data_IF_850685461565
#
_entry.id   IF_850685461565
#
_cell.length_a   1.000
_cell.length_b   1.000
_cell.length_c   1.000
_cell.angle_alpha   90.00
_cell.angle_beta   90.00
_cell.angle_gamma   90.00
#
_symmetry.space_group_name_H-M   'P 1'
#
loop_
_entity.id
_entity.type
_entity.pdbx_description
1 polymer ?
#
# COMPACT_ATOMS: atom_id res chain seq x y z
N UNK A 1 2.64 -10.47 32.86
CA UNK A 1 3.09 -9.03 32.41
C UNK A 1 1.73 -8.13 31.67
N UNK A 2 1.07 -7.56 32.33
CA UNK A 2 -0.33 -6.74 32.21
C UNK A 2 0.36 -6.01 31.17
N UNK A 3 -0.45 -6.86 29.75
CA UNK A 3 -0.52 -5.75 28.33
C UNK A 3 -1.01 -4.73 28.73
N UNK A 4 -2.39 -4.94 29.22
CA UNK A 4 -4.07 -3.85 29.14
C UNK A 4 -2.82 -2.51 30.03
N UNK A 5 -2.25 -2.42 30.42
CA UNK A 5 -1.54 -1.18 31.51
C UNK A 5 -1.20 -0.09 30.20
N UNK A 6 -1.12 0.00 29.09
CA UNK A 6 -0.84 1.11 28.85
C UNK A 6 -1.48 1.03 26.87
N UNK A 7 -2.16 0.55 26.54
CA UNK A 7 -3.05 0.46 25.70
C UNK A 7 -3.40 1.59 24.71
N UNK A 8 -4.17 2.87 25.80
CA UNK A 8 -4.40 3.63 25.86
C UNK A 8 -3.65 4.99 26.19
N UNK A 9 -3.27 6.13 25.32
CA UNK A 9 -2.16 7.54 25.67
C UNK A 9 -2.87 8.23 26.25
N UNK A 10 -2.44 8.81 27.54
CA UNK A 10 -3.15 10.10 28.51
C UNK A 10 -2.79 11.29 27.38
N UNK A 11 -1.45 11.14 26.82
CA UNK A 11 -0.69 12.19 25.37
C UNK A 11 -2.25 12.51 24.70
N UNK A 12 -2.66 11.14 24.51
CA UNK A 12 -3.65 11.36 23.61
C UNK A 12 -4.97 12.00 23.37
N UNK A 13 -5.43 11.28 24.86
CA UNK A 13 -6.66 11.81 25.37
C UNK A 13 -6.26 13.78 25.39
N UNK A 14 -5.10 14.32 26.05
CA UNK A 14 -4.85 15.99 26.43
C UNK A 14 -5.04 16.19 24.81
N UNK A 15 -4.77 15.60 23.54
CA UNK A 15 -4.59 16.35 22.39
C UNK A 15 -6.39 16.64 21.99
N UNK A 16 -7.09 15.26 22.18
CA UNK A 16 -8.42 15.33 21.84
C UNK A 16 -9.03 16.33 22.54
N UNK A 17 -9.01 16.45 23.97
CA UNK A 17 -9.47 17.79 24.58
C UNK A 17 -8.88 18.87 24.63
N UNK A 18 -7.61 19.15 23.55
CA UNK A 18 -7.72 20.66 23.00
C UNK A 18 -8.05 20.54 21.57
N UNK A 19 -8.29 19.64 20.92
CA UNK A 19 -8.71 19.77 19.81
C UNK A 19 -10.57 19.98 19.78
N UNK A 20 -11.09 19.26 20.39
CA UNK A 20 -12.47 19.24 21.34
C UNK A 20 -12.42 20.87 21.14
N UNK A 21 -11.64 21.57 22.00
CA UNK A 21 -11.42 22.80 23.12
C UNK A 21 -12.74 22.52 24.24
N UNK A 22 -12.36 21.01 25.06
CA UNK A 22 -13.07 20.72 26.74
C UNK A 22 -11.71 21.26 27.36
N UNK A 23 -12.30 21.57 28.51
CA UNK A 23 -11.45 21.47 29.97
C UNK A 23 -11.60 20.82 30.32
N UNK A 24 -10.67 19.97 31.29
CA UNK A 24 -11.36 18.89 31.84
C UNK A 24 -12.02 18.99 33.27
N UNK A 25 -12.81 19.85 33.44
CA UNK A 25 -14.00 19.89 33.90
C UNK A 25 -15.02 19.61 33.33
N UNK A 26 -15.02 19.95 32.09
CA UNK A 26 -15.86 19.84 30.93
C UNK A 26 -15.79 18.20 30.41
N UNK A 27 -15.19 17.52 30.10
CA UNK A 27 -14.78 16.44 30.36
C UNK A 27 -15.74 15.33 31.28
N UNK A 28 -14.94 15.94 32.45
CA UNK A 28 -15.45 15.16 33.43
C UNK A 28 -17.37 14.62 33.55
N UNK A 29 -17.53 15.88 33.62
CA UNK A 29 -19.16 16.05 33.45
C UNK A 29 -19.93 15.74 31.81
N UNK A 30 -19.16 15.53 30.80
CA UNK A 30 -19.65 15.13 29.55
C UNK A 30 -19.51 13.26 29.47
N UNK A 31 -18.54 12.77 29.95
CA UNK A 31 -18.25 11.39 30.37
C UNK A 31 -18.96 11.00 31.70
N UNK A 32 -19.34 11.73 32.34
CA UNK A 32 -19.38 11.17 33.57
C UNK A 32 -18.60 10.24 34.15
N UNK A 33 -17.66 11.13 34.38
CA UNK A 33 -16.52 10.80 35.07
C UNK A 33 -15.62 11.80 36.44
N UNK A 34 -15.41 11.24 37.44
CA UNK A 34 -14.96 12.50 38.33
C UNK A 34 -13.73 13.26 38.27
N UNK A 35 -13.75 14.50 37.95
CA UNK A 35 -12.87 15.66 37.57
C UNK A 35 -11.07 14.80 38.43
N UNK A 36 -11.34 14.35 39.30
CA UNK A 36 -9.93 13.70 40.22
C UNK A 36 -9.84 12.78 39.08
N UNK A 37 -10.41 11.77 38.86
CA UNK A 37 -9.89 10.81 37.78
C UNK A 37 -9.13 11.10 36.63
N UNK A 38 -10.15 12.63 35.82
CA UNK A 38 -9.74 13.01 34.80
C UNK A 38 -8.32 14.15 34.64
N UNK A 39 -8.69 14.16 35.85
CA UNK A 39 -6.83 15.00 35.93
C UNK A 39 -5.85 13.75 36.33
N UNK A 40 -6.24 12.60 37.13
CA UNK A 40 -5.07 11.82 37.50
C UNK A 40 -4.78 11.23 36.11
N UNK A 41 -5.74 10.65 35.00
CA UNK A 41 -5.39 10.64 33.83
C UNK A 41 -4.54 11.26 32.78
N UNK A 42 -4.56 12.89 32.45
CA UNK A 42 -3.72 13.62 32.16
C UNK A 42 -2.56 13.74 32.82
N UNK A 43 -2.25 13.33 34.03
CA UNK A 43 -0.98 13.69 34.80
C UNK A 43 0.27 12.03 34.93
N UNK A 44 -0.74 11.34 33.65
CA UNK A 44 -0.13 9.64 33.71
C UNK A 44 0.05 9.10 34.95
N UNK A 45 -1.00 9.16 36.20
CA UNK A 45 -0.91 8.87 37.55
C UNK A 45 -2.26 7.70 37.35
N UNK A 46 -3.27 7.51 36.58
CA UNK A 46 -4.10 6.75 35.95
C UNK A 46 -4.20 6.23 34.47
N UNK A 47 -4.26 5.17 34.39
CA UNK A 47 -4.37 4.56 33.20
C UNK A 47 -5.74 4.68 31.98
N UNK A 48 -6.10 4.99 30.92
CA UNK A 48 -7.16 4.36 30.26
C UNK A 48 -7.74 3.16 30.12
N UNK A 49 -8.53 2.94 30.40
CA UNK A 49 -8.82 1.41 30.56
C UNK A 49 -9.72 1.16 29.50
N UNK A 50 -10.17 0.24 28.66
CA UNK A 50 -11.61 -0.13 27.46
C UNK A 50 -12.76 0.84 27.66
N UNK A 51 -13.22 0.70 29.13
CA UNK A 51 -14.46 1.48 29.80
C UNK A 51 -14.07 2.53 29.64
N UNK A 52 -13.31 3.42 29.93
CA UNK A 52 -13.20 4.90 29.77
C UNK A 52 -12.81 4.85 28.44
N UNK A 53 -12.08 4.55 27.52
CA UNK A 53 -12.06 4.58 26.18
C UNK A 53 -13.40 4.54 25.15
N UNK A 54 -14.36 3.16 25.42
CA UNK A 54 -15.84 3.36 25.13
C UNK A 54 -16.73 4.68 25.61
N UNK A 55 -16.46 4.99 26.57
CA UNK A 55 -17.48 6.47 27.10
C UNK A 55 -16.57 7.38 26.30
N UNK A 56 -15.63 7.58 25.90
CA UNK A 56 -15.14 8.35 25.10
C UNK A 56 -15.74 8.80 23.64
N UNK A 57 -15.57 7.29 23.02
CA UNK A 57 -16.21 7.22 21.79
C UNK A 57 -17.53 7.33 21.23
N UNK A 58 -18.42 7.21 22.27
CA UNK A 58 -19.47 7.23 22.40
C UNK A 58 -20.05 8.30 22.58
N UNK A 59 -19.36 9.48 22.95
CA UNK A 59 -19.95 11.23 23.06
C UNK A 59 -19.21 12.07 22.51
N UNK A 60 -18.35 11.36 22.04
CA UNK A 60 -17.31 12.33 21.09
C UNK A 60 -17.09 11.87 19.79
N UNK A 61 -17.18 12.54 18.64
CA UNK A 61 -16.85 11.98 17.42
C UNK A 61 -15.05 11.99 17.23
N UNK A 62 -14.47 11.10 17.65
CA UNK A 62 -13.56 10.24 18.11
C UNK A 62 -13.55 8.88 17.67
N UNK A 63 -12.72 7.92 16.87
CA UNK A 63 -12.16 6.70 17.44
C UNK A 63 -11.56 6.12 18.18
N UNK A 64 -11.61 5.00 18.43
CA UNK A 64 -10.74 4.11 19.39
C UNK A 64 -9.39 4.26 19.02
N UNK A 65 -8.61 4.41 17.63
CA UNK A 65 -7.24 4.96 17.06
C UNK A 65 -7.05 5.73 17.79
N UNK A 66 -7.41 7.00 17.96
CA UNK A 66 -6.98 8.41 18.41
C UNK A 66 -6.27 8.43 19.80
N UNK A 67 -6.97 7.33 20.64
CA UNK A 67 -6.35 6.99 22.03
C UNK A 67 -5.52 6.66 21.86
N UNK A 68 -5.60 5.07 20.69
CA UNK A 68 -4.29 4.50 20.66
C UNK A 68 -3.29 4.72 21.37
N UNK A 69 -1.92 4.38 22.17
CA UNK A 69 -0.72 4.56 22.56
C UNK A 69 0.18 3.90 21.41
N UNK A 70 0.41 4.59 20.22
CA UNK A 70 1.60 4.36 18.83
C UNK A 70 2.86 3.98 19.53
N UNK A 71 3.11 4.41 21.09
CA UNK A 71 4.27 3.86 21.69
C UNK A 71 4.52 2.51 22.15
N UNK A 72 3.55 1.57 21.04
CA UNK A 72 4.01 -0.03 21.97
C UNK A 72 4.84 -0.56 22.16
N UNK A 73 6.10 0.04 21.77
CA UNK A 73 7.37 -0.62 21.49
C UNK A 73 8.52 0.39 22.12
N UNK A 74 8.82 0.35 23.68
CA UNK A 74 9.82 1.44 24.03
C UNK A 74 11.35 1.27 23.21
N UNK A 75 11.29 0.09 22.22
CA UNK A 75 12.09 -0.22 20.65
C UNK A 75 11.62 0.32 20.23
N UNK A 76 12.35 1.72 19.68
CA UNK A 76 12.15 2.31 18.41
C UNK A 76 12.25 1.03 17.38
N UNK A 77 11.18 0.78 16.35
CA UNK A 77 11.18 0.59 15.03
C UNK A 77 12.96 0.30 14.54
N UNK A 78 13.96 -0.70 14.39
CA UNK A 78 14.55 -0.28 13.84
C UNK A 78 15.18 0.95 12.56
N UNK A 79 16.03 1.68 12.35
CA UNK A 79 15.27 2.47 11.39
C UNK A 79 16.09 1.70 9.84
N UNK A 80 16.92 0.39 10.16
CA UNK A 80 16.85 -0.82 9.04
C UNK A 80 16.88 -1.99 9.83
N UNK A 81 15.73 -2.54 9.38
CA UNK A 81 15.76 -4.61 9.45
C UNK A 81 16.25 -5.41 8.09
N UNK A 82 16.93 -6.00 8.69
CA UNK A 82 17.51 -7.03 7.55
C UNK A 82 17.25 -8.34 8.09
N UNK A 83 16.85 -9.05 6.80
CA UNK A 83 15.80 -10.11 6.85
C UNK A 83 16.78 -11.21 5.84
N UNK A 84 17.90 -12.50 6.68
CA UNK A 84 18.17 -12.89 5.64
C UNK A 84 17.86 -13.85 5.15
N UNK A 85 18.60 -14.90 3.79
CA UNK A 85 17.79 -15.68 3.14
C UNK A 85 17.89 -16.92 3.78
N UNK A 86 18.35 -17.42 4.74
CA UNK A 86 18.14 -18.44 5.84
C UNK A 86 17.42 -17.98 6.93
N UNK A 87 16.85 -16.97 7.57
CA UNK A 87 15.62 -16.66 8.21
C UNK A 87 14.28 -16.65 7.08
N UNK A 88 14.32 -16.61 6.06
CA UNK A 88 13.16 -16.32 4.97
C UNK A 88 13.18 -18.09 5.11
N UNK A 89 14.15 -18.83 4.55
CA UNK A 89 13.75 -20.09 4.26
C UNK A 89 13.27 -21.04 5.67
N UNK A 90 13.52 -20.71 6.85
CA UNK A 90 12.70 -21.14 7.92
C UNK A 90 11.38 -20.71 8.05
N UNK A 91 10.68 -19.76 7.21
CA UNK A 91 9.30 -19.49 7.40
C UNK A 91 8.41 -19.89 5.77
N UNK A 92 9.27 -20.82 5.10
CA UNK A 92 8.63 -21.33 4.25
C UNK A 92 7.56 -22.47 4.30
N UNK A 93 6.24 -21.77 4.11
CA UNK A 93 4.52 -22.54 3.44
C UNK A 93 4.61 -22.64 2.18
N UNK A 94 3.70 -24.24 2.18
CA UNK A 94 2.81 -24.34 0.98
C UNK A 94 1.62 -23.98 0.82
N UNK A 95 1.29 -23.34 0.21
CA UNK A 95 -0.07 -23.15 -0.04
C UNK A 95 -0.46 -24.11 -1.34
N UNK A 96 -1.50 -24.79 -0.89
CA UNK A 96 -2.30 -25.55 -1.99
C UNK A 96 -3.60 -25.04 -2.69
N UNK A 97 -3.68 -25.09 -3.56
CA UNK A 97 -5.36 -24.68 -4.54
C UNK A 97 -5.54 -26.03 -4.76
N UNK A 98 -6.82 -26.76 -4.54
CA UNK A 98 -7.30 -27.81 -5.32
C UNK A 98 -6.76 -28.46 -4.65
N UNK A 99 -5.91 -28.70 -3.36
CA UNK A 99 -5.50 -30.31 -3.06
C UNK A 99 -4.04 -29.93 -3.27
N UNK A 100 -3.76 -29.31 -4.70
CA UNK A 100 -2.26 -29.56 -4.80
C UNK A 100 -1.57 -28.49 -4.71
N UNK A 101 -0.24 -28.48 -4.17
CA UNK A 101 0.90 -27.54 -4.04
C UNK A 101 0.83 -26.63 -5.29
N UNK A 102 0.59 -25.48 -4.70
CA UNK A 102 0.58 -24.53 -6.09
C UNK A 102 1.78 -23.08 -6.15
N UNK A 103 1.58 -22.64 -4.37
CA UNK A 103 2.86 -21.83 -4.28
C UNK A 103 3.83 -21.79 -3.32
N UNK A 104 4.89 -21.81 -3.12
CA UNK A 104 5.92 -21.82 -1.68
C UNK A 104 6.20 -20.03 -1.26
N UNK A 105 5.39 -19.85 0.18
CA UNK A 105 5.49 -18.24 0.27
C UNK A 105 6.79 -18.38 1.51
N UNK A 106 7.13 -17.50 1.35
CA UNK A 106 8.70 -17.54 2.48
C UNK A 106 8.17 -15.68 3.03
N UNK A 107 8.50 -15.33 4.66
CA UNK A 107 8.73 -14.06 4.78
C UNK A 107 10.19 -13.10 4.72
N UNK A 108 9.69 -11.71 4.33
CA UNK A 108 11.08 -11.15 4.14
C UNK A 108 10.97 -10.36 4.68
N UNK A 109 12.06 -8.93 5.03
CA UNK A 109 11.94 -8.04 5.88
C UNK A 109 10.76 -7.02 5.42
N UNK A 110 10.38 -7.35 6.97
CA UNK A 110 8.40 -6.42 7.15
C UNK A 110 8.52 -5.41 8.20
N UNK A 111 8.26 -4.58 7.82
CA UNK A 111 8.21 -3.19 8.96
C UNK A 111 6.56 -3.19 9.17
N UNK A 112 5.80 -3.18 10.27
CA UNK A 112 4.29 -3.13 10.61
C UNK A 112 3.95 -1.77 10.55
N UNK A 113 4.91 -0.70 10.33
CA UNK A 113 4.27 0.78 10.48
C UNK A 113 4.28 1.12 8.48
N UNK A 114 5.55 0.37 8.11
CA UNK A 114 5.21 0.37 6.43
C UNK A 114 4.16 0.28 5.49
N UNK A 115 3.78 0.84 4.68
CA UNK A 115 2.18 1.20 3.85
C UNK A 115 2.76 -0.31 2.71
N UNK A 116 3.73 -1.16 3.13
CA UNK A 116 3.48 -1.76 1.90
C UNK A 116 3.81 -3.57 2.89
N UNK A 117 3.36 -4.60 2.11
CA UNK A 117 3.91 -5.80 2.72
C UNK A 117 4.67 -6.60 1.83
N UNK A 118 5.83 -7.02 1.68
CA UNK A 118 6.57 -7.68 0.76
C UNK A 118 6.78 -9.23 1.05
N UNK A 119 6.70 -10.16 0.16
CA UNK A 119 6.50 -11.66 0.19
C UNK A 119 7.48 -12.18 -0.74
N UNK A 120 7.99 -13.38 -0.80
CA UNK A 120 8.42 -14.01 -1.96
C UNK A 120 7.66 -15.16 -1.86
N UNK A 121 7.84 -15.51 -3.18
CA UNK A 121 6.41 -16.71 -3.65
C UNK A 121 6.97 -17.44 -4.96
N UNK A 122 7.35 -18.45 -4.92
CA UNK A 122 7.62 -19.64 -5.86
C UNK A 122 6.41 -19.96 -6.12
N UNK A 123 6.56 -19.51 -7.17
CA UNK A 123 5.34 -21.19 -8.33
C UNK A 123 5.80 -22.61 -8.61
N UNK A 124 4.95 -23.23 -7.72
CA UNK A 124 5.05 -24.80 -7.50
C UNK A 124 4.37 -25.29 -9.10
N UNK A 125 3.08 -24.66 -8.93
CA UNK A 125 2.34 -24.67 -10.36
C UNK A 125 2.65 -24.92 -11.60
N UNK A 126 3.21 -25.95 -13.08
CA UNK A 126 3.64 -26.01 -14.00
C UNK A 126 2.70 -25.82 -14.87
N UNK A 127 3.05 -24.83 -15.60
CA UNK A 127 2.43 -24.34 -17.23
C UNK A 127 2.71 -23.60 -18.32
N UNK A 128 3.31 -25.08 -18.92
CA UNK A 128 4.30 -24.20 -20.56
C UNK A 128 3.90 -23.35 -21.54
N UNK A 129 2.13 -23.68 -21.51
CA UNK A 129 1.96 -23.20 -23.11
C UNK A 129 1.33 -21.43 -22.41
N UNK A 130 0.97 -21.10 -22.99
CA UNK A 130 0.02 -19.53 -23.24
C UNK A 130 -1.28 -19.52 -23.13
N UNK A 131 -2.17 -20.66 -22.66
CA UNK A 131 -3.45 -20.63 -22.57
C UNK A 131 -4.24 -19.65 -21.38
N UNK A 132 -4.58 -18.89 -21.44
CA UNK A 132 -5.36 -18.18 -20.35
C UNK A 132 -6.74 -19.44 -19.82
N UNK A 133 -7.09 -19.76 -20.55
CA UNK A 133 -8.00 -20.92 -19.81
C UNK A 133 -7.58 -22.64 -19.41
N UNK A 134 -6.42 -22.45 -18.93
CA UNK A 134 -5.57 -23.52 -18.86
C UNK A 134 -6.27 -23.84 -17.19
N UNK A 135 -6.86 -25.32 -17.46
CA UNK A 135 -7.64 -25.63 -16.44
C UNK A 135 -6.88 -25.85 -14.95
N UNK A 136 -5.39 -25.95 -15.13
CA UNK A 136 -4.06 -26.10 -14.12
C UNK A 136 -3.99 -24.89 -13.65
N UNK A 137 -4.94 -23.82 -13.96
CA UNK A 137 -4.86 -22.56 -13.57
C UNK A 137 -5.85 -21.94 -12.04
N UNK A 138 -5.34 -21.77 -11.23
CA UNK A 138 -6.74 -21.32 -10.43
C UNK A 138 -6.40 -20.24 -9.85
N UNK A 139 -7.29 -19.33 -9.93
CA UNK A 139 -7.72 -17.28 -10.36
C UNK A 139 -7.87 -17.27 -8.22
N UNK A 140 -6.95 -16.10 -8.18
CA UNK A 140 -7.27 -15.94 -6.76
C UNK A 140 -8.94 -14.93 -7.14
N UNK A 141 -9.24 -14.23 -6.30
CA UNK A 141 -10.40 -12.77 -6.49
C UNK A 141 -10.00 -11.50 -6.88
N UNK A 142 -8.49 -11.62 -6.60
CA UNK A 142 -7.95 -10.66 -6.48
C UNK A 142 -7.99 -10.03 -4.54
N UNK A 143 -7.07 -8.94 -4.47
CA UNK A 143 -6.73 -8.13 -3.22
C UNK A 143 -7.20 -6.72 -3.01
N UNK A 144 -7.66 -6.40 -1.93
CA UNK A 144 -7.28 -4.72 -1.94
C UNK A 144 -6.51 -3.80 -2.04
N UNK A 145 -5.25 -4.63 -2.05
CA UNK A 145 -4.26 -4.04 -2.04
C UNK A 145 -3.50 -3.84 -3.66
N UNK A 146 -2.64 -2.55 -3.59
CA UNK A 146 -2.22 -2.24 -5.14
C UNK A 146 -0.65 -3.50 -4.96
N UNK A 147 -0.42 -4.16 -6.04
CA UNK A 147 0.77 -4.95 -6.09
C UNK A 147 1.55 -4.74 -7.03
N UNK A 148 2.96 -4.77 -6.87
CA UNK A 148 4.17 -4.31 -7.56
C UNK A 148 4.64 -5.84 -7.42
N UNK A 149 5.07 -6.25 -8.51
CA UNK A 149 6.26 -7.40 -8.71
C UNK A 149 7.12 -7.38 -9.57
N UNK A 150 8.12 -8.30 -9.17
CA UNK A 150 9.02 -8.31 -10.13
C UNK A 150 9.61 -9.66 -10.20
N UNK A 151 10.09 -10.80 -11.53
CA UNK A 151 9.99 -11.64 -11.72
C UNK A 151 11.88 -12.40 -11.89
N UNK A 152 12.14 -13.58 -11.85
CA UNK A 152 12.84 -14.25 -11.58
C UNK A 152 12.66 -15.54 -11.67
N UNK A 153 13.72 -15.91 -13.10
CA UNK A 153 12.70 -17.00 -14.22
C UNK A 153 11.95 -17.09 -14.85
N UNK A 154 11.45 -18.41 -15.30
CA UNK A 154 10.26 -18.59 -16.35
C UNK A 154 8.64 -18.19 -15.93
N UNK A 155 7.86 -17.08 -15.86
CA UNK A 155 6.48 -17.33 -15.25
C UNK A 155 5.72 -17.04 -16.14
N UNK A 156 4.89 -18.21 -16.54
CA UNK A 156 3.27 -17.25 -16.99
C UNK A 156 2.53 -16.39 -15.67
N UNK A 157 2.40 -15.00 -16.64
CA UNK A 157 1.51 -14.08 -15.10
C UNK A 157 0.06 -14.18 -15.73
N UNK A 158 -0.98 -14.30 -15.52
CA UNK A 158 -2.22 -14.88 -15.43
C UNK A 158 -3.09 -13.28 -14.92
N UNK A 159 -4.00 -13.21 -15.60
CA UNK A 159 -4.76 -11.73 -14.85
C UNK A 159 -5.71 -11.69 -16.07
N UNK A 160 -6.87 -10.45 -15.25
CA UNK A 160 -8.11 -10.33 -16.28
C UNK A 160 -8.12 -8.91 -16.41
N UNK A 161 -8.34 -8.59 -17.68
CA UNK A 161 -8.14 -7.48 -18.30
C UNK A 161 -9.04 -6.34 -18.55
N UNK A 162 -8.87 -5.15 -18.46
CA UNK A 162 -9.97 -3.82 -18.14
C UNK A 162 -11.39 -4.62 -19.10
N UNK A 163 -11.51 -5.31 -20.22
CA UNK A 163 -12.40 -5.82 -20.89
C UNK A 163 -12.64 -7.31 -20.09
N UNK A 164 -12.56 -7.37 -18.99
CA UNK A 164 -12.99 -9.09 -18.55
C UNK A 164 -12.36 -9.80 -19.63
N UNK A 165 -11.52 -9.31 -20.06
CA UNK A 165 -10.91 -11.23 -20.66
C UNK A 165 -9.83 -11.96 -20.17
N UNK A 166 -9.62 -13.21 -20.02
CA UNK A 166 -8.23 -13.22 -19.18
C UNK A 166 -7.31 -13.26 -20.33
N UNK A 167 -6.07 -13.31 -19.63
CA UNK A 167 -4.65 -13.12 -20.55
C UNK A 167 -3.61 -13.63 -19.99
N UNK A 168 -3.05 -13.98 -20.85
CA UNK A 168 -1.51 -14.80 -20.03
C UNK A 168 -0.37 -13.94 -20.73
N UNK A 169 0.57 -13.63 -19.75
CA UNK A 169 2.00 -12.86 -19.97
C UNK A 169 3.13 -13.78 -19.66
N UNK A 170 4.09 -14.23 -20.74
CA UNK A 170 5.02 -14.68 -20.02
C UNK A 170 6.14 -13.59 -19.79
N UNK A 171 6.65 -14.17 -18.58
CA UNK A 171 7.57 -13.05 -17.69
C UNK A 171 8.62 -13.97 -17.59
N UNK A 172 10.14 -13.13 -17.85
CA UNK A 172 11.65 -13.54 -17.76
C UNK A 172 11.96 -13.19 -16.51
N UNK A 173 13.10 -13.13 -16.14
CA UNK A 173 14.29 -12.51 -14.87
C UNK A 173 14.10 -11.23 -15.40
N UNK A 174 13.67 -10.26 -14.35
CA UNK A 174 13.99 -8.81 -14.61
C UNK A 174 12.83 -7.87 -15.26
N UNK A 175 11.79 -8.89 -15.78
CA UNK A 175 10.54 -8.22 -15.88
C UNK A 175 9.80 -7.79 -14.57
N UNK A 176 8.63 -6.79 -15.19
CA UNK A 176 8.15 -6.39 -13.75
C UNK A 176 6.39 -6.24 -14.04
N UNK A 177 5.50 -6.33 -12.97
CA UNK A 177 4.38 -5.64 -13.66
C UNK A 177 3.61 -4.93 -12.10
N UNK A 178 2.76 -4.25 -12.31
CA UNK A 178 1.72 -3.54 -11.70
C UNK A 178 0.24 -3.91 -11.56
N UNK A 179 -0.69 -4.04 -10.53
CA UNK A 179 -1.58 -4.78 -10.65
C UNK A 179 -2.70 -3.95 -9.86
N UNK A 180 -3.73 -2.73 -10.10
CA UNK A 180 -4.55 -2.78 -9.45
C UNK A 180 -5.66 -3.49 -8.17
N UNK A 181 -6.31 -2.68 -7.36
CA UNK A 181 -6.93 -3.70 -6.45
C UNK A 181 -8.14 -4.66 -7.21
N UNK A 182 -8.25 -6.12 -6.46
CA UNK A 182 -9.38 -6.56 -6.77
C UNK A 182 -9.17 -6.74 -8.34
N UNK A 183 -7.94 -7.03 -9.17
CA UNK A 183 -7.64 -7.57 -10.16
C UNK A 183 -7.54 -9.14 -9.48
N UNK A 184 -8.38 -10.26 -10.74
CA UNK A 184 -8.43 -11.68 -9.98
C UNK A 184 -6.84 -11.97 -11.42
N UNK A 185 -5.81 -12.53 -10.40
CA UNK A 185 -4.69 -13.29 -11.38
C UNK A 185 -4.15 -14.40 -10.73
N UNK A 186 -2.96 -14.51 -11.29
CA UNK A 186 -2.37 -16.04 -10.77
C UNK A 186 -1.23 -16.14 -11.47
N UNK A 187 -0.48 -16.89 -10.69
CA UNK A 187 1.11 -17.25 -11.56
C UNK A 187 1.45 -18.71 -11.24
N UNK A 188 2.26 -19.09 -13.16
CA UNK A 188 2.43 -20.65 -12.55
C UNK A 188 4.12 -20.52 -13.53
N UNK A 189 4.65 -21.32 -12.80
CA UNK A 189 6.13 -21.62 -13.52
C UNK A 189 6.02 -22.03 -14.89
N UNK A 190 7.20 -22.13 -15.65
CA UNK A 190 6.85 -22.11 -17.80
C UNK A 190 7.91 -23.99 -17.05
N UNK A 191 8.91 -23.90 -16.29
CA UNK A 191 9.71 -24.85 -16.70
C UNK A 191 9.80 -25.34 -15.00
N UNK A 192 10.83 -26.25 -14.82
CA UNK A 192 11.11 -27.31 -13.59
C UNK A 192 12.33 -26.50 -12.89
N UNK A 193 12.85 -25.13 -12.90
CA UNK A 193 13.99 -24.42 -12.45
C UNK A 193 13.16 -23.38 -11.74
N UNK A 194 14.18 -22.92 -10.64
CA UNK A 194 13.54 -21.87 -9.40
C UNK A 194 12.77 -20.74 -9.92
N UNK A 195 11.89 -20.85 -10.44
CA UNK A 195 11.02 -19.62 -10.47
C UNK A 195 10.57 -18.68 -9.14
N UNK A 196 10.31 -17.82 -8.78
CA UNK A 196 9.96 -17.10 -8.12
C UNK A 196 9.41 -15.51 -8.29
N UNK A 197 8.70 -14.96 -7.50
CA UNK A 197 8.12 -13.33 -7.63
C UNK A 197 8.49 -12.94 -5.88
N UNK A 198 8.72 -11.84 -6.31
CA UNK A 198 9.05 -10.53 -5.35
C UNK A 198 7.80 -10.01 -5.29
N UNK A 199 6.94 -10.15 -4.48
CA UNK A 199 5.82 -9.25 -4.36
C UNK A 199 5.75 -8.56 -3.68
N UNK A 200 5.05 -6.83 -4.10
CA UNK A 200 5.03 -6.17 -2.53
C UNK A 200 3.30 -5.65 -2.63
N UNK A 201 3.06 -6.00 -1.99
CA UNK A 201 1.29 -5.68 -1.83
C UNK A 201 1.64 -3.99 -1.08
N UNK A 202 0.89 -2.84 -1.58
CA UNK A 202 1.05 -1.06 -1.43
C UNK A 202 -0.87 -0.96 -0.72
N UNK A 203 -0.24 -0.46 0.34
CA UNK A 203 -1.81 0.03 0.81
C UNK A 203 -1.66 1.83 0.69
N UNK A 204 -2.24 2.40 -0.23
CA UNK A 204 -2.03 3.79 0.07
C UNK A 204 -3.53 4.27 0.91
N UNK A 205 -3.53 5.21 1.54
CA UNK A 205 -4.14 5.52 2.14
C UNK A 205 -5.85 4.80 2.75
N UNK A 206 -5.61 3.48 2.94
CA UNK A 206 -6.79 2.47 3.18
C UNK A 206 -6.31 2.31 5.04
N UNK A 207 -6.87 3.66 5.80
CA UNK A 207 -6.60 2.72 7.13
C UNK A 207 -7.66 1.56 7.84
N UNK A 208 -7.25 1.05 8.73
CA UNK A 208 -7.47 0.09 9.55
C UNK A 208 -8.98 0.00 9.70
N UNK A 209 -9.58 1.07 9.94
CA UNK A 209 -11.06 1.19 9.56
C UNK A 209 -11.49 1.63 8.22
N UNK A 210 -10.90 1.88 7.67
CA UNK A 210 -11.96 1.56 6.31
C UNK A 210 -11.79 0.14 5.81
N UNK A 211 -10.64 -0.55 6.27
CA UNK A 211 -10.91 -1.80 6.05
C UNK A 211 -11.66 -2.81 6.60
N UNK A 212 -12.08 -2.43 7.94
CA UNK A 212 -13.25 -3.14 9.13
C UNK A 212 -14.64 -2.60 8.05
N UNK A 213 -14.76 -1.00 7.58
CA UNK A 213 -15.71 -0.88 6.74
C UNK A 213 -16.02 -1.14 5.81
N UNK A 214 -15.38 -1.53 4.41
CA UNK A 214 -15.02 -3.03 2.99
C UNK A 214 -15.60 -4.14 3.61
N UNK A 215 -14.86 -4.27 5.10
CA UNK A 215 -14.97 -5.90 5.33
C UNK A 215 -16.71 -6.51 5.61
N UNK A 216 -17.57 -5.12 6.50
CA UNK A 216 -18.93 -5.33 6.70
C UNK A 216 -19.13 -5.24 5.17
N UNK A 217 -19.30 -4.06 4.44
CA UNK A 217 -19.82 -4.08 3.18
C UNK A 217 -20.14 -5.38 2.30
N UNK A 218 -18.56 -5.92 2.31
CA UNK A 218 -19.07 -7.53 1.61
C UNK A 218 -18.30 -7.47 0.24
N UNK A 219 -17.86 -8.41 0.14
CA UNK A 219 -17.02 -8.25 -1.56
C UNK A 219 -18.06 -7.51 -2.48
N UNK A 220 -19.56 -8.34 -2.64
CA UNK A 220 -19.90 -8.49 -3.98
C UNK A 220 -20.51 -6.93 -3.70
N UNK A 221 -20.33 -5.81 -3.08
CA UNK A 221 -21.01 -4.38 -2.93
C UNK A 221 -19.80 -3.87 -2.97
N UNK A 222 -18.32 -4.10 -2.81
CA UNK A 222 -17.52 -3.82 -3.02
C UNK A 222 -17.12 -3.56 -4.72
N UNK A 223 -16.95 -4.79 -5.36
CA UNK A 223 -16.89 -4.65 -6.88
C UNK A 223 -18.34 -3.92 -7.43
N UNK A 224 -19.55 -3.50 -7.02
CA UNK A 224 -20.33 -2.97 -7.61
C UNK A 224 -19.70 -1.36 -7.57
N UNK A 225 -19.27 -0.82 -6.33
CA UNK A 225 -18.49 0.33 -5.44
C UNK A 225 -17.64 0.67 -7.07
N UNK A 226 -16.47 -0.32 -7.17
CA UNK A 226 -15.56 -0.24 -7.93
C UNK A 226 -15.67 -0.56 -9.21
N UNK A 227 -16.33 -1.16 -9.70
CA UNK A 227 -17.24 -0.55 -11.15
C UNK A 227 -17.98 0.52 -11.50
N UNK A 228 -18.52 1.03 -10.61
CA UNK A 228 -18.87 3.12 -10.68
C UNK A 228 -18.02 3.69 -10.51
N UNK A 229 -16.94 3.69 -9.49
CA UNK A 229 -16.16 4.43 -9.66
C UNK A 229 -14.63 4.38 -10.63
N UNK A 230 -14.93 3.17 -11.75
CA UNK A 230 -14.00 2.63 -12.70
C UNK A 230 -14.47 3.08 -13.76
N UNK A 231 -15.82 3.71 -14.27
CA UNK A 231 -16.46 4.04 -15.10
C UNK A 231 -16.24 5.68 -14.92
N UNK A 232 -15.52 6.38 -16.11
CA UNK A 232 -15.34 7.39 -16.63
C UNK A 232 -16.62 8.43 -16.31
N UNK A 233 -17.58 8.22 -16.63
CA UNK A 233 -18.67 8.77 -17.24
C UNK A 233 -19.78 9.00 -15.52
N UNK A 234 -19.71 7.55 -15.03
CA UNK A 234 -20.37 7.70 -14.27
C UNK A 234 -19.68 8.09 -12.60
N UNK A 235 -18.17 8.01 -12.98
CA UNK A 235 -17.30 8.66 -12.12
C UNK A 235 -17.21 10.43 -12.38
N UNK A 236 -17.25 10.70 -13.07
CA UNK A 236 -17.61 12.28 -13.28
C UNK A 236 -18.56 12.62 -13.09
N UNK A 237 -19.77 12.09 -13.08
CA UNK A 237 -21.22 11.91 -12.56
C UNK A 237 -21.08 12.22 -11.17
N UNK A 238 -20.19 11.36 -10.52
CA UNK A 238 -20.50 11.15 -8.69
C UNK A 238 -19.90 12.47 -7.95
N UNK A 239 -18.46 12.86 -9.03
CA UNK A 239 -17.93 13.70 -8.68
C UNK A 239 -18.79 14.88 -7.95
N UNK A 240 -19.51 15.01 -9.90
CA UNK A 240 -20.61 16.35 -10.04
C UNK A 240 -21.07 16.30 -9.08
N UNK A 241 -22.10 15.60 -8.72
CA UNK A 241 -22.67 15.41 -7.29
C UNK A 241 -22.59 15.83 -5.67
N UNK A 242 -21.71 14.88 -5.85
CA UNK A 242 -20.55 15.29 -4.19
C UNK A 242 -20.09 16.59 -4.39
N UNK A 243 -19.43 17.71 -5.26
CA UNK A 243 -18.96 18.19 -5.14
C UNK A 243 -20.30 20.05 -5.49
N UNK A 244 -21.16 19.03 -6.33
CA UNK A 244 -22.09 20.32 -6.04
C UNK A 244 -22.88 20.19 -4.80
N UNK A 245 -22.94 18.78 -3.93
CA UNK A 245 -24.02 18.87 -2.88
C UNK A 245 -22.68 19.93 -1.52
N UNK A 246 -21.78 19.39 -1.25
CA UNK A 246 -20.58 19.96 -0.65
C UNK A 246 -20.54 21.35 -0.81
N UNK A 247 -20.49 21.90 -1.88
CA UNK A 247 -20.39 23.57 -1.95
C UNK A 247 -21.82 24.13 -2.20
N UNK A 248 -23.00 23.90 -2.40
CA UNK A 248 -24.09 24.14 -2.38
C UNK A 248 -24.35 24.48 -3.80
N UNK A 249 -23.21 23.92 -4.72
CA UNK A 249 -23.59 24.84 -5.94
C UNK A 249 -25.18 24.14 -6.55
N UNK A 250 -26.15 25.02 -7.40
CA UNK A 250 -26.66 24.26 -8.25
C UNK A 250 -26.28 23.62 -9.22
N UNK A 251 -27.16 22.83 -9.94
CA UNK A 251 -26.73 22.17 -11.42
C UNK A 251 -26.41 23.04 -12.34
N UNK A 252 -27.29 24.20 -12.38
CA UNK A 252 -26.70 25.33 -13.43
C UNK A 252 -25.52 26.18 -13.37
N UNK A 253 -25.41 26.55 -12.04
CA UNK A 253 -24.06 26.84 -11.55
C UNK A 253 -23.02 26.14 -11.61
N UNK A 254 -23.20 24.70 -11.31
CA UNK A 254 -21.70 24.19 -11.60
C UNK A 254 -21.69 23.79 -13.46
N UNK A 255 -23.01 23.40 -14.02
CA UNK A 255 -22.36 23.30 -15.32
C UNK A 255 -21.85 24.49 -15.89
N UNK A 256 -22.13 25.63 -15.52
CA UNK A 256 -21.80 27.12 -16.05
C UNK A 256 -20.32 26.92 -15.82
N UNK A 257 -19.54 27.24 -14.34
CA UNK A 257 -18.32 26.58 -13.98
C UNK A 257 -17.63 25.99 -14.68
N UNK A 258 -18.35 24.86 -15.54
CA UNK A 258 -17.56 23.39 -15.88
C UNK A 258 -17.11 23.88 -17.33
N UNK A 259 -18.34 24.70 -17.78
CA UNK A 259 -18.92 24.94 -19.53
C UNK A 259 -17.70 25.99 -19.71
N UNK A 260 -17.10 26.28 -19.46
CA UNK A 260 -15.88 27.50 -19.48
C UNK A 260 -14.08 26.81 -19.85
N UNK A 261 -14.49 25.72 -19.65
CA UNK A 261 -13.08 25.17 -19.78
C UNK A 261 -12.94 23.88 -20.22
N UNK A 262 -12.77 24.24 -22.04
CA UNK A 262 -12.49 23.30 -22.52
C UNK A 262 -10.97 22.71 -23.14
N UNK A 263 -10.27 23.37 -22.20
CA UNK A 263 -8.64 23.00 -22.54
C UNK A 263 -8.14 22.34 -21.23
N UNK A 264 -6.42 22.34 -20.84
CA UNK A 264 -6.10 21.13 -19.63
C UNK A 264 -5.45 22.41 -18.68
N UNK A 265 -5.79 23.55 -19.38
CA UNK A 265 -5.80 25.11 -18.82
C UNK A 265 -7.29 25.08 -17.80
N UNK A 266 -7.89 24.36 -17.91
CA UNK A 266 -9.48 24.46 -17.29
C UNK A 266 -9.84 23.61 -16.03
N UNK A 267 -8.52 22.44 -15.98
CA UNK A 267 -8.41 21.64 -14.85
C UNK A 267 -8.46 22.34 -13.89
N UNK A 268 -7.41 23.11 -13.64
CA UNK A 268 -6.83 24.01 -13.07
C UNK A 268 -8.06 24.98 -12.28
N UNK A 269 -8.59 25.78 -13.44
CA UNK A 269 -9.22 26.64 -13.01
C UNK A 269 -10.60 25.89 -12.68
N UNK A 270 -10.83 24.70 -12.93
CA UNK A 270 -12.10 23.98 -11.83
C UNK A 270 -11.48 23.72 -10.42
N UNK A 271 -10.18 23.56 -10.98
CA UNK A 271 -10.29 22.67 -9.20
C UNK A 271 -9.89 24.44 -8.31
N UNK A 272 -9.14 25.25 -8.57
CA UNK A 272 -8.96 26.76 -8.03
C UNK A 272 -10.71 27.86 -7.50
N UNK A 273 -11.78 27.32 -8.52
CA UNK A 273 -12.92 27.93 -8.67
C UNK A 273 -13.58 26.64 -7.65
N UNK A 274 -13.52 25.11 -7.26
CA UNK A 274 -13.91 24.68 -6.59
C UNK A 274 -12.87 24.45 -5.10
N UNK A 275 -11.93 24.91 -5.02
CA UNK A 275 -10.94 25.03 -3.35
C UNK A 275 -10.50 23.30 -3.55
N UNK A 276 -10.67 22.43 -4.58
CA UNK A 276 -10.43 21.36 -4.48
C UNK A 276 -8.85 21.23 -5.44
N UNK A 277 -8.09 19.75 -4.77
CA UNK A 277 -6.85 19.70 -5.70
C UNK A 277 -7.12 19.30 -7.18
N UNK A 278 -6.33 19.50 -8.28
CA UNK A 278 -6.21 19.19 -9.59
C UNK A 278 -6.66 17.64 -9.75
N UNK A 279 -5.54 17.35 -8.84
CA UNK A 279 -5.60 15.77 -8.64
C UNK A 279 -7.27 14.85 -8.57
N UNK A 280 -7.79 15.28 -7.27
CA UNK A 280 -8.90 14.80 -7.61
C UNK A 280 -10.11 14.84 -8.94
N UNK A 281 -9.87 15.97 -9.93
CA UNK A 281 -10.36 16.29 -11.14
C UNK A 281 -10.00 14.90 -11.95
N UNK A 282 -8.74 14.19 -12.12
CA UNK A 282 -8.61 13.71 -13.11
C UNK A 282 -9.25 12.09 -12.35
N UNK A 283 -10.06 11.66 -13.23
CA UNK A 283 -10.75 10.40 -13.48
C UNK A 283 -9.48 9.34 -12.99
N UNK A 284 -10.03 8.29 -12.67
CA UNK A 284 -8.36 7.09 -12.73
C UNK A 284 -9.23 6.67 -14.32
N UNK A 285 -7.65 6.57 -14.76
CA UNK A 285 -7.94 6.05 -16.70
C UNK A 285 -8.28 4.84 -16.00
N UNK A 286 -9.58 4.15 -17.05
CA UNK A 286 -9.59 2.53 -16.57
C UNK A 286 -8.75 1.78 -17.29
N UNK A 287 -8.19 1.89 -18.40
CA UNK A 287 -7.80 1.32 -19.24
C UNK A 287 -5.94 0.39 -18.70
N UNK A 288 -5.69 0.80 -17.20
CA UNK A 288 -4.22 0.60 -17.04
C UNK A 288 -4.53 -0.21 -15.70
N UNK A 289 -5.69 -0.93 -15.51
CA UNK A 289 -5.39 -1.75 -14.34
C UNK A 289 -4.41 -2.98 -13.87
N UNK A 290 -4.01 -3.09 -14.91
CA UNK A 290 -2.53 -4.09 -15.08
C UNK A 290 -1.55 -3.64 -16.34
N UNK A 291 -0.29 -2.99 -15.32
CA UNK A 291 1.16 -2.11 -16.29
C UNK A 291 2.09 -3.55 -16.29
N UNK A 292 2.17 -3.94 -17.60
CA UNK A 292 3.58 -5.02 -17.54
C UNK A 292 4.53 -3.97 -18.20
N UNK A 293 6.10 -4.40 -17.50
CA UNK A 293 7.38 -3.58 -17.95
C UNK A 293 7.99 -5.02 -18.37
N UNK A 294 8.69 -5.06 -19.82
CA UNK A 294 9.51 -5.93 -20.04
C UNK A 294 10.78 -5.44 -19.98
N UNK A 295 11.87 -6.35 -19.38
CA UNK A 295 13.58 -6.05 -18.96
C UNK A 295 13.64 -4.83 -20.24
N UNK A 296 14.07 -5.45 -21.60
CA UNK A 296 14.23 -4.84 -22.64
C UNK A 296 14.05 -3.50 -22.77
N UNK A 297 12.48 -3.40 -22.56
CA UNK A 297 11.67 -2.07 -22.96
C UNK A 297 11.80 -1.03 -21.69
N UNK A 298 12.13 -1.48 -20.50
CA UNK A 298 12.95 -0.58 -19.54
C UNK A 298 13.05 0.72 -19.57
N UNK A 299 12.82 1.89 -19.24
CA UNK A 299 13.01 3.09 -19.21
C UNK A 299 14.76 3.34 -18.28
N UNK A 300 15.90 3.75 -18.63
CA UNK A 300 17.10 3.28 -17.80
C UNK A 300 17.82 4.34 -18.18
N UNK A 301 18.63 4.60 -16.67
CA UNK A 301 19.40 5.89 -16.47
C UNK A 301 20.71 5.77 -15.50
N UNK A 302 21.83 6.23 -15.55
CA UNK A 302 22.74 6.69 -15.11
C UNK A 302 22.33 7.27 -13.48
N UNK A 303 22.84 7.17 -12.45
CA UNK A 303 22.89 7.93 -11.20
C UNK A 303 23.62 8.33 -10.03
N UNK A 304 24.23 9.29 -9.66
CA UNK A 304 24.22 10.45 -10.18
C UNK A 304 24.57 10.73 -11.96
N UNK A 305 24.03 11.39 -12.62
CA UNK A 305 24.37 11.91 -13.45
C UNK A 305 25.78 12.08 -14.08
N UNK A 306 26.01 12.54 -13.53
CA UNK A 306 27.87 13.08 -13.70
C UNK A 306 28.86 12.14 -13.14
N UNK A 307 28.44 11.14 -12.13
CA UNK A 307 29.36 10.71 -11.27
C UNK A 307 29.13 9.16 -11.72
N UNK A 308 27.73 8.41 -12.63
CA UNK A 308 27.73 7.11 -12.83
C UNK A 308 27.85 6.38 -11.74
N UNK A 309 27.29 5.98 -10.33
CA UNK A 309 27.58 5.54 -9.36
C UNK A 309 26.82 4.29 -9.56
N UNK A 310 25.35 4.22 -9.91
CA UNK A 310 24.09 3.74 -9.98
C UNK A 310 23.86 3.38 -11.39
N UNK A 311 23.60 2.39 -11.73
CA UNK A 311 22.45 2.02 -13.12
C UNK A 311 21.23 1.87 -12.87
N UNK A 312 19.89 2.46 -13.02
CA UNK A 312 18.53 2.39 -12.32
C UNK A 312 17.64 1.46 -13.46
N UNK A 313 17.32 0.98 -13.43
CA UNK A 313 15.90 0.73 -14.41
C UNK A 313 14.41 0.70 -13.59
N UNK A 314 13.53 1.56 -14.23
CA UNK A 314 12.31 1.79 -13.92
C UNK A 314 11.61 0.85 -13.90
N UNK A 315 10.74 -0.03 -12.73
CA UNK A 315 9.86 -1.55 -13.02
C UNK A 315 8.38 -0.82 -12.99
N UNK A 316 7.48 -1.37 -13.61
CA UNK A 316 6.44 -1.62 -13.30
C UNK A 316 5.41 -1.21 -12.56
N UNK A 317 4.72 0.42 -12.61
CA UNK A 317 4.37 1.37 -11.77
C UNK A 317 3.11 1.48 -11.83
N UNK A 318 2.12 2.39 -11.59
CA UNK A 318 0.83 3.00 -11.60
C UNK A 318 1.31 4.98 -11.36
N UNK A 319 0.82 5.46 -12.24
CA UNK A 319 0.29 6.85 -11.94
C UNK A 319 -0.70 7.29 -11.00
N UNK A 320 -1.05 6.18 -10.74
CA UNK A 320 -2.60 6.76 -9.44
C UNK A 320 -1.83 6.46 -8.36
N UNK A 321 -0.35 5.41 -8.05
CA UNK A 321 0.06 5.45 -7.29
C UNK A 321 1.21 5.85 -7.22
N UNK A 322 1.47 7.35 -7.06
CA UNK A 322 2.39 8.02 -7.09
C UNK A 322 3.46 7.99 -6.61
N UNK A 323 3.06 7.91 -5.02
CA UNK A 323 3.87 7.66 -3.38
C UNK A 323 4.77 6.55 -3.66
N UNK A 324 4.49 5.80 -4.61
CA UNK A 324 5.50 4.42 -5.04
C UNK A 324 6.01 4.43 -6.09
N UNK A 325 7.10 3.64 -5.98
CA UNK A 325 8.06 3.65 -7.35
C UNK A 325 8.92 2.47 -6.95
N UNK A 326 8.83 1.74 -7.96
CA UNK A 326 9.86 0.65 -7.68
C UNK A 326 10.48 0.56 -9.03
N UNK A 327 11.90 0.23 -8.58
CA UNK A 327 12.88 0.53 -9.25
C UNK A 327 14.20 -0.61 -9.09
N UNK A 328 15.02 -1.41 -10.25
CA UNK A 328 16.42 -2.41 -10.02
C UNK A 328 17.40 -0.84 -10.07
N UNK A 329 17.86 -1.88 -8.71
CA UNK A 329 19.26 -0.46 -8.88
C UNK A 329 20.46 -1.44 -8.74
N UNK A 330 21.78 -1.29 -9.86
CA UNK A 330 22.87 -1.83 -10.14
C UNK A 330 23.49 -0.87 -9.26
N UNK A 331 24.60 -1.27 -8.65
CA UNK A 331 25.73 -0.45 -8.10
C UNK A 331 27.15 -1.03 -8.56
N UNK A 332 27.45 0.31 -9.70
CA UNK A 332 28.16 0.00 -10.46
C UNK A 332 29.81 -0.02 -10.20
N UNK A 333 29.80 0.60 -8.82
CA UNK A 333 31.01 0.67 -8.10
C UNK A 333 31.07 1.62 -6.62
N UNK A 334 32.22 1.05 -6.05
CA UNK A 334 31.93 1.13 -4.66
C UNK A 334 31.98 3.10 -4.20
N UNK A 335 31.44 3.91 -3.91
CA UNK A 335 31.01 5.24 -3.49
C UNK A 335 30.44 5.38 -2.04
N UNK A 336 30.88 6.30 -1.46
CA UNK A 336 30.00 7.35 -0.41
C UNK A 336 28.84 7.69 -0.74
N UNK A 337 28.32 7.30 -1.61
CA UNK A 337 27.51 8.40 -2.04
C UNK A 337 25.35 7.92 -0.86
N UNK A 338 25.01 8.84 -0.49
CA UNK A 338 24.02 8.98 0.18
C UNK A 338 22.75 8.59 -0.58
N UNK A 339 22.15 7.70 -0.87
CA UNK A 339 20.53 8.04 -1.06
C UNK A 339 19.96 8.33 -0.22
N UNK A 340 19.02 9.66 -0.19
CA UNK A 340 18.37 9.78 1.20
C UNK A 340 16.91 9.77 0.19
N UNK A 341 16.10 9.63 1.41
CA UNK A 341 14.55 9.27 1.45
C UNK A 341 13.69 9.83 2.20
N UNK A 342 12.89 10.39 2.23
CA UNK A 342 11.55 10.23 3.62
C UNK A 342 11.11 9.43 3.85
N UNK A 343 11.16 8.18 2.76
CA UNK A 343 9.76 7.03 1.96
C UNK A 343 10.27 6.00 3.26
N UNK A 344 9.82 5.12 3.66
CA UNK A 344 10.07 3.57 3.38
C UNK A 344 10.44 3.15 2.54
N UNK A 345 11.39 2.17 2.33
CA UNK A 345 12.34 1.75 1.46
C UNK A 345 12.01 0.28 1.58
N UNK A 346 12.11 -0.62 0.80
CA UNK A 346 12.05 -2.06 0.75
C UNK A 346 13.02 -2.59 -0.29
N UNK A 347 14.14 -3.09 0.09
CA UNK A 347 15.10 -3.88 -0.88
C UNK A 347 15.58 -5.13 -0.82
N UNK A 348 15.53 -6.01 -2.04
CA UNK A 348 15.65 -7.10 -2.57
C UNK A 348 17.04 -7.53 -3.11
N UNK A 349 18.05 -8.16 -2.46
CA UNK A 349 19.46 -8.56 -2.96
C UNK A 349 19.39 -9.51 -3.92
N UNK A 350 19.55 -9.27 -5.07
CA UNK A 350 19.26 -9.83 -6.99
C UNK A 350 20.82 -10.08 -6.71
N UNK A 351 22.01 -9.86 -6.46
CA UNK A 351 23.60 -10.15 -6.83
C UNK A 351 23.87 -10.04 -5.78
N UNK A 352 25.18 -11.24 -5.56
CA UNK A 352 25.80 -12.39 -4.38
C UNK A 352 26.56 -11.52 -3.71
N UNK A 353 26.82 -9.82 -3.27
CA UNK A 353 26.96 -9.32 -2.40
C UNK A 353 26.72 -7.87 -2.54
N UNK A 354 25.96 -7.32 -1.79
CA UNK A 354 25.70 -6.13 -1.65
C UNK A 354 26.48 -5.47 0.19
N UNK A 355 27.09 -4.09 -0.30
CA UNK A 355 27.44 -3.75 1.03
C UNK A 355 26.91 -2.58 1.53
N UNK A 356 26.05 -2.31 2.29
CA UNK A 356 25.40 -0.75 2.38
C UNK A 356 26.06 -0.67 4.12
N UNK A 357 25.87 1.34 3.72
CA UNK A 357 26.51 1.55 4.99
C UNK A 357 25.04 2.70 5.65
N UNK A 358 25.11 2.64 7.03
CA UNK A 358 24.17 2.84 7.86
C UNK A 358 25.03 4.20 8.87
N UNK A 359 25.08 5.31 8.39
CA UNK A 359 25.89 5.85 10.00
C UNK A 359 26.95 5.21 9.73
N UNK A 360 28.06 4.52 11.21
CA UNK A 360 28.66 4.20 11.54
C UNK A 360 29.14 2.22 10.97
N UNK A 361 27.80 1.53 11.01
CA UNK A 361 27.74 0.39 10.98
C UNK A 361 27.64 0.20 8.86
N UNK A 362 28.25 -1.00 9.34
CA UNK A 362 28.14 -1.46 7.83
C UNK A 362 28.00 -2.91 7.62
N UNK A 363 26.77 -3.04 6.79
CA UNK A 363 26.11 -4.53 6.78
C UNK A 363 26.79 -5.26 5.05
N UNK A 364 26.57 -6.04 5.07
CA UNK A 364 27.20 -6.78 4.13
C UNK A 364 25.62 -7.78 4.06
N UNK A 365 25.14 -7.81 2.75
CA UNK A 365 24.23 -8.31 2.33
C UNK A 365 24.52 -9.43 1.18
N UNK A 366 23.63 -10.69 1.11
CA UNK A 366 24.14 -11.82 0.34
C UNK A 366 22.74 -11.60 -1.16
N UNK A 367 22.93 -12.66 -1.39
CA UNK A 367 22.09 -12.57 -2.25
C UNK A 367 20.71 -13.04 -1.67
N UNK A 368 19.31 -12.73 -2.77
CA UNK A 368 18.28 -12.96 -1.56
C UNK A 368 18.35 -12.67 0.18
N UNK A 369 18.46 -11.94 0.70
CA UNK A 369 18.63 -10.81 1.16
C UNK A 369 17.70 -9.78 1.50
N UNK A 370 17.10 -9.39 2.52
CA UNK A 370 16.13 -7.88 2.46
C UNK A 370 16.34 -7.20 3.61
#
# INVERSE_FOLDING_TARGET
MNMEKNLFSSVRFRQILNDLKRRPEDAARELNISLSKIKKILNNKENINLNIATKIMKIWPIQIGSLINHNFSSKRSPDLKIFTKEKSIKTSRIIKRNGNDYYEYRDTAMEKFAPFRPEWIRTICKVSNNNPNNKKIIWNKGHLLHQFTYFVGNINFYYIDSNNKKKVSVMKTGDSMYISPYIPHSFASRDNNLNFIIALTYLDKVTPQLQDDLSRIGEKNIKKILINTTNPTKQKNSLKNRYSDNLLLNKTEFKNRIKTSKNNNSLKKISDALGINCRDLLGFDNNNKVSIKKNLKMKRWFFPEDKKFFYLRELASSKFVSEAKSLEIEVLRENNFNIESFCHQYAYVLSDKLKIKKGRKIYNLKKHDT
#
